data_IF_766508127672
#
_entry.id   IF_766508127672
#
_cell.length_a   1.000
_cell.length_b   1.000
_cell.length_c   1.000
_cell.angle_alpha   90.00
_cell.angle_beta   90.00
_cell.angle_gamma   90.00
#
_symmetry.space_group_name_H-M   'P 1'
#
loop_
_entity.id
_entity.type
_entity.pdbx_description
1 polymer ?
#
# COMPACT_ATOMS: atom_id res chain seq x y z
N UNK A 1 14.87 -5.55 -0.78
CA UNK A 1 13.78 -4.30 -1.24
C UNK A 1 12.98 -5.03 -1.21
N UNK A 2 11.48 -4.43 -2.15
CA UNK A 2 10.08 -5.01 -2.22
C UNK A 2 8.92 -4.85 -3.05
N UNK A 3 8.98 -5.64 -4.08
CA UNK A 3 7.68 -5.27 -5.03
C UNK A 3 6.45 -5.87 -4.16
N UNK A 4 5.55 -4.81 -4.53
CA UNK A 4 3.70 -5.27 -4.88
C UNK A 4 3.11 -5.55 -5.89
N UNK A 5 2.72 -6.47 -6.25
CA UNK A 5 1.94 -6.31 -7.45
C UNK A 5 0.49 -7.24 -7.56
N UNK A 6 -0.42 -6.86 -8.64
CA UNK A 6 -1.25 -7.65 -8.36
C UNK A 6 -1.30 -8.92 -9.40
N UNK A 7 -1.93 -10.56 -9.03
CA UNK A 7 -1.88 -11.25 -10.39
C UNK A 7 -2.75 -12.65 -9.87
N UNK A 8 -2.79 -12.64 -11.08
CA UNK A 8 -4.06 -14.08 -11.13
C UNK A 8 -3.06 -15.19 -11.08
N UNK A 9 -2.64 -15.81 -10.47
CA UNK A 9 -1.71 -16.88 -10.01
C UNK A 9 -2.94 -18.40 -10.07
N UNK A 10 -4.05 -18.06 -9.77
CA UNK A 10 -5.29 -19.10 -9.98
C UNK A 10 -5.61 -19.71 -11.47
N UNK A 11 -5.29 -19.23 -12.26
CA UNK A 11 -5.71 -19.88 -13.75
C UNK A 11 -7.55 -19.38 -13.57
N UNK A 12 -8.49 -18.85 -13.18
CA UNK A 12 -9.48 -18.42 -13.46
C UNK A 12 -9.82 -17.64 -13.80
N UNK A 13 -8.61 -16.52 -14.37
CA UNK A 13 -8.64 -15.32 -15.23
C UNK A 13 -9.77 -14.01 -14.62
N UNK A 14 -9.73 -14.65 -13.11
CA UNK A 14 -11.05 -13.38 -12.60
C UNK A 14 -10.91 -12.93 -10.57
N UNK A 15 -9.79 -13.70 -11.04
CA UNK A 15 -9.36 -12.84 -9.23
C UNK A 15 -7.99 -12.80 -8.53
N UNK A 16 -7.34 -12.14 -9.37
CA UNK A 16 -6.38 -10.68 -9.08
C UNK A 16 -6.38 -10.85 -7.72
N UNK A 17 -5.43 -11.32 -7.02
CA UNK A 17 -5.19 -11.16 -6.16
C UNK A 17 -3.59 -10.27 -5.65
N UNK A 18 -3.23 -9.63 -4.54
CA UNK A 18 -2.04 -8.74 -4.25
C UNK A 18 -1.13 -9.61 -3.75
N UNK A 19 -0.06 -9.45 -4.10
CA UNK A 19 1.46 -10.24 -4.14
C UNK A 19 2.48 -9.53 -3.58
N UNK A 20 3.63 -9.64 -2.85
CA UNK A 20 4.78 -9.34 -2.87
C UNK A 20 5.58 -10.22 -2.88
N UNK A 21 6.83 -9.45 -3.28
CA UNK A 21 8.14 -10.19 -3.53
C UNK A 21 9.27 -9.60 -2.97
N UNK A 22 10.35 -10.55 -3.34
CA UNK A 22 11.80 -9.21 -3.42
C UNK A 22 11.96 -9.09 -4.83
N UNK A 23 12.59 -7.72 -4.67
CA UNK A 23 13.00 -6.73 -5.87
C UNK A 23 14.05 -7.63 -7.13
N UNK A 24 14.32 -8.94 -6.28
CA UNK A 24 15.02 -9.95 -7.76
C UNK A 24 13.65 -10.74 -8.63
N UNK A 25 12.81 -10.98 -7.92
CA UNK A 25 11.68 -11.98 -8.17
C UNK A 25 11.43 -12.71 -7.64
N UNK A 26 12.06 -12.86 -6.15
CA UNK A 26 12.39 -13.88 -4.88
C UNK A 26 11.08 -13.91 -4.24
N UNK A 27 10.96 -14.90 -3.60
CA UNK A 27 10.06 -15.24 -1.97
C UNK A 27 8.66 -14.42 -2.47
N UNK A 28 7.59 -15.05 -3.28
CA UNK A 28 6.11 -14.31 -3.94
C UNK A 28 5.69 -14.95 -2.75
N UNK A 29 4.83 -13.65 -2.08
CA UNK A 29 3.24 -14.19 -0.77
C UNK A 29 2.24 -13.66 -1.63
N UNK A 30 1.53 -14.33 -1.30
CA UNK A 30 -0.04 -13.59 -1.36
C UNK A 30 -0.18 -12.99 -0.42
N UNK A 31 -0.98 -11.81 -0.14
CA UNK A 31 -1.34 -11.60 0.95
C UNK A 31 -2.46 -10.98 1.08
N UNK A 32 -3.56 -10.63 -0.38
CA UNK A 32 -4.65 -10.96 -0.32
C UNK A 32 -5.41 -12.71 -0.09
N UNK A 33 -5.89 -13.06 -0.11
CA UNK A 33 -6.97 -14.47 -0.56
C UNK A 33 -8.72 -14.50 -0.16
N UNK A 34 -8.86 -13.68 -1.35
CA UNK A 34 -10.34 -13.43 -1.59
C UNK A 34 -10.80 -14.13 -3.14
N UNK A 35 -12.34 -14.21 -2.86
CA UNK A 35 -12.45 -15.17 -4.52
C UNK A 35 -12.85 -13.75 -5.04
N UNK A 36 -12.78 -12.19 -4.52
CA UNK A 36 -13.14 -11.53 -5.67
C UNK A 36 -11.83 -10.81 -6.03
N UNK A 37 -11.74 -10.04 -6.96
CA UNK A 37 -10.60 -8.99 -7.98
C UNK A 37 -9.73 -7.61 -6.48
N UNK A 38 -8.87 -8.47 -6.32
CA UNK A 38 -7.77 -7.28 -5.45
C UNK A 38 -6.64 -6.16 -6.54
N UNK A 39 -6.49 -4.98 -6.73
CA UNK A 39 -6.14 -4.47 -7.61
C UNK A 39 -5.46 -3.32 -7.25
N UNK A 40 -4.03 -2.24 -8.20
CA UNK A 40 -3.81 -1.34 -7.70
C UNK A 40 -2.95 -1.09 -6.66
N UNK A 41 -2.34 -1.66 -5.84
CA UNK A 41 -1.59 -2.22 -5.04
C UNK A 41 -0.74 -0.80 -5.45
N UNK A 42 -0.60 -0.25 -3.49
CA UNK A 42 0.36 1.36 -3.15
C UNK A 42 0.66 1.17 -1.99
N UNK A 43 2.53 1.15 -1.91
CA UNK A 43 3.28 0.92 -0.94
C UNK A 43 2.92 2.21 0.30
N UNK A 44 3.05 1.71 1.72
CA UNK A 44 2.78 2.99 2.65
C UNK A 44 4.57 3.29 2.29
N UNK A 45 4.57 4.89 3.01
CA UNK A 45 6.33 5.24 2.86
C UNK A 45 7.05 4.81 3.88
N UNK A 46 6.10 4.06 5.03
CA UNK A 46 6.91 3.19 5.82
C UNK A 46 7.35 1.78 5.30
N UNK A 47 6.78 1.20 4.58
CA UNK A 47 7.07 0.24 3.81
C UNK A 47 6.11 -1.23 5.00
N UNK A 48 5.17 -0.31 5.37
CA UNK A 48 5.23 -1.91 6.19
C UNK A 48 3.60 -2.14 6.05
N UNK A 49 2.69 -1.03 5.16
CA UNK A 49 1.18 -2.01 4.54
C UNK A 49 0.87 -1.37 2.77
N UNK A 50 0.25 -2.01 2.85
CA UNK A 50 -0.12 -1.59 1.33
C UNK A 50 -2.05 -1.03 1.14
N UNK A 51 -1.98 -0.47 0.86
CA UNK A 51 -3.14 0.20 0.05
C UNK A 51 -3.60 -0.29 -1.05
N UNK A 52 -5.01 -1.20 -1.35
CA UNK A 52 -5.41 -1.33 -2.62
C UNK A 52 -6.67 -1.39 -2.97
N UNK A 53 -7.42 -1.25 -4.02
CA UNK A 53 -8.89 -1.91 -4.46
C UNK A 53 -9.27 -2.99 -4.09
N UNK A 54 -10.59 -3.25 -4.26
CA UNK A 54 -11.22 -4.88 -3.65
C UNK A 54 -12.74 -4.74 -4.22
N UNK A 55 -13.12 -6.10 -4.82
CA UNK A 55 -14.72 -5.84 -5.31
C UNK A 55 -15.35 -6.55 -4.23
N UNK A 56 -14.21 -7.07 -2.47
CA UNK A 56 -15.05 -8.12 -1.67
C UNK A 56 -16.29 -7.86 -1.36
N UNK A 57 -16.60 -6.76 -1.04
CA UNK A 57 -18.02 -6.34 -0.42
C UNK A 57 -19.25 -5.60 -1.52
N UNK A 58 -18.97 -6.39 -2.63
CA UNK A 58 -20.05 -5.93 -3.74
C UNK A 58 -19.98 -4.61 -5.15
N UNK A 59 -18.82 -3.93 -4.04
CA UNK A 59 -18.42 -2.96 -5.04
C UNK A 59 -17.15 -2.52 -5.14
N UNK A 60 -16.19 -1.49 -5.49
CA UNK A 60 -14.75 -1.39 -5.14
C UNK A 60 -15.05 -0.30 -4.49
N UNK A 61 -13.80 -0.99 -2.98
CA UNK A 61 -13.79 0.16 -2.08
C UNK A 61 -12.21 0.02 -1.67
N UNK A 62 -11.93 1.18 -1.08
CA UNK A 62 -10.13 0.82 -0.71
C UNK A 62 -10.14 0.20 0.58
N UNK A 63 -8.96 -0.38 0.30
CA UNK A 63 -8.92 -1.47 1.33
C UNK A 63 -7.23 -1.16 1.91
N UNK A 64 -6.78 -1.66 3.48
CA UNK A 64 -5.33 -1.46 3.44
C UNK A 64 -5.01 -2.77 4.36
N UNK A 65 -3.57 -3.52 3.75
CA UNK A 65 -3.08 -4.54 4.95
C UNK A 65 -1.62 -4.37 4.89
N UNK A 66 -1.00 -5.18 6.15
CA UNK A 66 -0.14 -5.27 6.60
C UNK A 66 0.43 -6.17 5.35
N UNK A 67 2.08 -5.58 5.47
CA UNK A 67 2.65 -6.38 4.67
C UNK A 67 2.78 -7.70 5.00
N UNK A 68 2.33 -8.27 6.29
CA UNK A 68 2.43 -9.54 6.89
C UNK A 68 1.21 -10.64 6.53
N UNK A 69 0.05 -9.42 5.87
CA UNK A 69 -1.23 -10.29 5.77
C UNK A 69 -2.00 -9.96 6.81
N UNK A 70 -1.85 -9.31 7.24
CA UNK A 70 -2.57 -8.88 8.58
C UNK A 70 -3.14 -7.91 8.74
N UNK A 71 -4.29 -7.42 9.50
CA UNK A 71 -5.16 -6.02 10.14
C UNK A 71 -5.68 -5.55 8.19
N UNK A 72 -6.62 -6.76 8.08
CA UNK A 72 -6.94 -6.35 6.60
C UNK A 72 -8.24 -5.23 6.93
N UNK A 73 -8.33 -4.20 6.51
CA UNK A 73 -9.64 -3.04 7.07
C UNK A 73 -9.69 -2.39 5.74
N UNK A 74 -11.25 -2.25 5.69
CA UNK A 74 -11.78 -1.47 4.36
C UNK A 74 -11.50 -0.02 5.36
N UNK A 75 -11.35 1.03 4.15
CA UNK A 75 -11.12 2.92 4.34
C UNK A 75 -12.49 3.22 4.07
N UNK A 76 -12.88 2.93 2.68
CA UNK A 76 -14.16 3.30 2.18
C UNK A 76 -15.48 2.87 1.95
N UNK A 77 -16.50 3.03 2.60
CA UNK A 77 -17.49 1.85 2.78
C UNK A 77 -18.66 2.97 2.44
N UNK A 78 -18.98 2.80 1.05
CA UNK A 78 -20.27 4.07 0.55
C UNK A 78 -20.72 2.94 -0.69
N UNK A 79 -21.87 3.68 -1.07
CA UNK A 79 -22.89 2.59 -2.56
C UNK A 79 -21.84 3.32 -3.67
N UNK A 80 -20.65 3.76 -3.71
CA UNK A 80 -19.83 4.13 -5.42
C UNK A 80 -18.37 3.40 -5.38
N UNK A 81 -17.97 3.25 -6.52
CA UNK A 81 -16.41 3.31 -6.65
C UNK A 81 -15.45 3.81 -6.28
N UNK A 82 -14.82 3.44 -5.57
CA UNK A 82 -13.11 3.54 -5.23
C UNK A 82 -11.95 2.81 -5.67
N UNK A 83 -11.57 3.49 -6.69
CA UNK A 83 -10.32 2.41 -7.51
C UNK A 83 -9.48 2.54 -7.77
N UNK A 84 -8.41 4.05 -7.31
CA UNK A 84 -7.51 4.69 -7.47
C UNK A 84 -7.09 5.18 -6.21
N UNK A 85 -6.43 3.79 -5.31
CA UNK A 85 -6.24 4.32 -3.80
C UNK A 85 -4.36 4.77 -4.40
N UNK A 86 -4.03 5.26 -3.56
CA UNK A 86 -2.44 5.82 -3.46
C UNK A 86 -1.58 6.26 -2.33
N UNK A 87 -0.72 6.03 -1.75
CA UNK A 87 -0.15 6.53 -0.83
C UNK A 87 0.46 7.73 -1.38
N UNK A 88 0.72 8.71 -0.59
CA UNK A 88 1.56 10.13 -1.00
C UNK A 88 3.28 9.66 -0.48
N UNK A 89 3.69 9.44 -1.20
CA UNK A 89 5.30 9.22 -1.65
C UNK A 89 5.58 11.00 -1.48
N UNK A 90 5.74 11.16 -0.60
CA UNK A 90 6.38 12.90 -0.18
C UNK A 90 7.89 12.20 0.32
N UNK A 91 8.87 12.85 -0.12
CA UNK A 91 10.38 12.56 0.99
C UNK A 91 9.52 12.84 2.25
N UNK A 92 9.04 13.75 2.58
CA UNK A 92 8.36 14.39 3.68
C UNK A 92 7.11 13.65 4.65
N UNK A 93 7.13 11.97 4.25
CA UNK A 93 5.84 11.74 4.48
C UNK A 93 5.69 11.55 6.08
N UNK A 94 4.94 12.14 6.97
CA UNK A 94 5.50 12.26 8.50
C UNK A 94 4.09 10.90 8.64
N UNK A 95 4.74 9.63 9.24
CA UNK A 95 3.89 9.03 10.19
C UNK A 95 3.32 9.67 11.65
N UNK A 96 1.87 9.90 11.85
CA UNK A 96 1.77 10.78 13.10
C UNK A 96 2.09 10.14 14.04
N UNK A 97 2.73 8.58 14.11
CA UNK A 97 3.34 8.31 15.28
C UNK A 97 4.62 8.45 15.46
N UNK A 98 4.93 9.63 15.88
CA UNK A 98 6.10 9.51 16.86
C UNK A 98 7.20 11.05 16.62
N UNK A 99 7.30 12.09 17.82
CA UNK A 99 7.35 13.33 17.93
C UNK A 99 9.09 13.18 17.30
N UNK A 100 9.41 13.92 15.95
CA UNK A 100 10.21 15.18 16.26
C UNK A 100 10.45 15.80 14.95
N UNK A 101 10.09 16.73 14.40
CA UNK A 101 10.98 17.35 13.45
C UNK A 101 11.78 18.21 14.46
N UNK A 102 13.45 18.17 14.05
CA UNK A 102 13.83 19.74 14.21
C UNK A 102 15.08 19.60 12.93
N UNK A 103 14.17 20.70 12.12
CA UNK A 103 15.20 20.97 11.01
C UNK A 103 15.39 22.05 10.93
N UNK A 104 16.23 23.06 11.78
CA UNK A 104 16.61 24.57 10.85
C UNK A 104 17.66 24.40 10.56
N UNK A 105 17.81 25.10 9.26
CA UNK A 105 18.68 25.08 8.42
C UNK A 105 20.10 26.23 9.28
N UNK A 106 21.40 25.73 8.67
CA UNK A 106 22.55 26.63 8.79
C UNK A 106 21.79 28.01 8.28
N UNK A 107 22.14 29.16 8.75
CA UNK A 107 22.36 30.37 8.34
C UNK A 107 24.04 30.50 8.03
N UNK A 108 24.46 30.53 6.67
CA UNK A 108 25.61 31.18 6.82
C UNK A 108 25.71 32.37 7.81
N UNK A 109 26.65 32.72 8.84
CA UNK A 109 27.02 34.22 9.01
C UNK A 109 28.53 34.25 8.34
N UNK A 110 28.64 35.46 7.42
CA UNK A 110 30.46 35.24 7.29
C UNK A 110 30.89 36.13 8.28
N UNK A 111 32.12 35.91 8.87
CA UNK A 111 32.87 36.82 9.78
C UNK A 111 33.77 37.33 8.56
N UNK A 112 33.63 38.69 8.66
CA UNK A 112 34.61 40.00 8.75
C UNK A 112 33.75 41.28 8.42
#
# INVERSE_FOLDING_TARGET
KWIAFAADRRGDFANFEIYVMDADGGNPQNLTNDRNDDKSPSWSPDCKRIVFYSHRDGNPEIYVINVDGGNLQNLTNNLHADVSPTWLNSPFSVSPAGKKFTMWGQLKQFDR
#
